data_IF_618993707613
#
_entry.id   IF_618993707613
#
_cell.length_a   1.000
_cell.length_b   1.000
_cell.length_c   1.000
_cell.angle_alpha   90.00
_cell.angle_beta   90.00
_cell.angle_gamma   90.00
#
_symmetry.space_group_name_H-M   'P 1'
#
loop_
_entity.id
_entity.type
_entity.pdbx_description
1 polymer ?
#
# COMPACT_ATOMS: atom_id res chain seq x y z
N UNK A 1 51.79 14.54 -47.84
CA UNK A 1 50.56 14.86 -48.30
C UNK A 1 49.93 13.27 -47.54
N UNK A 2 48.89 13.72 -46.56
CA UNK A 2 48.04 14.37 -46.20
C UNK A 2 47.47 13.97 -44.40
N UNK A 3 47.35 14.88 -43.34
CA UNK A 3 46.87 15.93 -42.90
C UNK A 3 45.41 15.12 -42.32
N UNK A 4 45.93 15.43 -40.83
CA UNK A 4 44.65 16.26 -39.55
C UNK A 4 43.35 16.06 -40.03
N UNK A 5 42.05 15.20 -39.68
CA UNK A 5 41.10 16.19 -39.05
C UNK A 5 40.02 14.79 -38.16
N UNK A 6 39.55 13.75 -37.52
CA UNK A 6 39.15 15.12 -36.44
C UNK A 6 37.84 15.56 -36.72
N UNK A 7 36.07 14.98 -36.44
CA UNK A 7 35.03 14.71 -35.94
C UNK A 7 34.80 16.73 -35.89
N UNK A 8 33.74 16.86 -36.86
CA UNK A 8 32.41 17.64 -35.79
C UNK A 8 31.63 17.75 -36.77
N UNK A 9 30.17 17.01 -37.12
CA UNK A 9 28.98 17.24 -38.03
C UNK A 9 27.84 16.80 -37.58
N UNK A 10 27.64 16.64 -36.44
CA UNK A 10 26.32 16.06 -35.39
C UNK A 10 26.04 17.28 -34.16
N UNK A 11 25.48 18.07 -35.13
CA UNK A 11 24.76 19.19 -34.15
C UNK A 11 23.78 19.84 -34.77
N UNK A 12 22.55 19.16 -35.07
CA UNK A 12 21.68 19.32 -35.99
C UNK A 12 20.26 18.39 -35.12
N UNK A 13 19.72 18.17 -33.82
CA UNK A 13 18.43 17.83 -33.35
C UNK A 13 17.91 18.64 -32.64
N UNK A 14 18.44 19.72 -31.90
CA UNK A 14 17.70 20.39 -30.70
C UNK A 14 16.70 21.94 -30.89
N UNK A 15 15.83 21.94 -32.12
CA UNK A 15 15.24 22.88 -32.95
C UNK A 15 14.17 22.77 -33.22
N UNK A 16 13.32 21.52 -32.01
CA UNK A 16 12.07 21.13 -32.74
C UNK A 16 11.11 21.47 -31.15
N UNK A 17 11.29 21.88 -30.21
CA UNK A 17 10.87 21.83 -29.07
C UNK A 17 10.32 23.60 -28.39
N UNK A 18 9.97 24.05 -29.25
CA UNK A 18 9.89 25.73 -28.83
C UNK A 18 7.63 25.89 -29.61
N UNK A 19 7.46 24.73 -30.20
CA UNK A 19 6.38 25.21 -30.63
C UNK A 19 4.95 24.31 -30.34
N UNK A 20 4.71 24.22 -29.69
CA UNK A 20 3.18 23.49 -28.97
C UNK A 20 2.73 23.59 -27.87
N UNK A 21 2.46 25.10 -26.88
CA UNK A 21 1.99 25.63 -25.75
C UNK A 21 0.47 25.57 -26.02
N UNK A 22 -0.56 24.74 -25.49
CA UNK A 22 -1.78 25.22 -26.13
C UNK A 22 -2.76 25.95 -24.81
N UNK A 23 -3.58 26.81 -24.84
CA UNK A 23 -3.59 27.63 -23.89
C UNK A 23 -4.66 27.58 -22.68
N UNK A 24 -4.31 28.14 -21.52
CA UNK A 24 -5.25 28.38 -20.13
C UNK A 24 -6.18 28.87 -20.47
N UNK A 25 -7.57 28.05 -20.53
CA UNK A 25 -9.18 28.11 -20.39
C UNK A 25 -9.71 27.76 -19.36
N UNK A 26 -10.68 28.83 -18.83
CA UNK A 26 -10.94 29.22 -17.65
C UNK A 26 -11.80 28.12 -16.55
N UNK A 27 -12.07 29.11 -15.56
CA UNK A 27 -12.86 28.96 -14.35
C UNK A 27 -14.31 28.85 -15.10
N UNK A 28 -14.85 27.77 -14.50
CA UNK A 28 -16.40 27.56 -14.02
C UNK A 28 -16.31 26.95 -12.57
N UNK A 29 -16.66 27.32 -11.92
CA UNK A 29 -17.07 27.23 -9.84
C UNK A 29 -18.61 26.94 -10.25
N UNK A 30 -19.74 26.26 -10.67
CA UNK A 30 -20.78 26.34 -10.04
C UNK A 30 -21.62 25.78 -8.47
N UNK A 31 -22.25 27.27 -8.39
CA UNK A 31 -22.59 27.11 -7.16
C UNK A 31 -23.52 26.75 -6.37
N UNK A 32 -23.32 26.14 -4.79
CA UNK A 32 -24.02 25.04 -4.15
C UNK A 32 -25.83 25.73 -3.78
N UNK A 33 -26.69 25.31 -4.46
CA UNK A 33 -27.93 25.38 -3.88
C UNK A 33 -28.41 25.78 -2.95
N UNK A 34 -29.29 27.06 -3.08
CA UNK A 34 -30.21 27.77 -2.12
C UNK A 34 -30.92 26.43 -0.90
N UNK A 35 -30.61 27.64 0.35
CA UNK A 35 -31.49 26.94 1.74
C UNK A 35 -32.81 27.81 1.67
N UNK A 36 -34.30 26.50 1.19
CA UNK A 36 -35.41 27.07 1.92
C UNK A 36 -35.14 26.83 3.28
N UNK A 37 -35.29 27.80 3.78
CA UNK A 37 -36.45 28.05 5.39
C UNK A 37 -37.86 27.72 5.32
N UNK A 38 -38.26 26.90 5.83
CA UNK A 38 -39.64 27.07 6.32
C UNK A 38 -40.06 26.45 7.90
N UNK A 39 -39.94 27.57 8.39
CA UNK A 39 -40.13 27.79 9.80
C UNK A 39 -42.13 27.41 9.88
N UNK A 40 -42.02 26.09 10.96
CA UNK A 40 -43.57 26.01 11.10
C UNK A 40 -43.79 25.41 12.67
N UNK A 41 -43.52 26.18 13.39
CA UNK A 41 -43.69 26.15 15.01
C UNK A 41 -45.17 25.76 14.92
N UNK A 42 -45.65 24.36 15.62
CA UNK A 42 -47.05 24.12 16.27
C UNK A 42 -46.60 23.44 17.68
N UNK A 43 -46.90 25.04 19.05
CA UNK A 43 -47.12 24.59 20.17
C UNK A 43 -48.59 23.78 20.34
N UNK A 44 -48.80 22.61 20.63
CA UNK A 44 -49.80 22.31 21.34
C UNK A 44 -49.42 21.83 22.94
N UNK A 45 -50.06 21.96 23.85
CA UNK A 45 -49.94 22.25 25.38
C UNK A 45 -50.87 21.29 26.36
N UNK A 46 -50.01 21.20 27.44
CA UNK A 46 -50.56 20.75 28.81
C UNK A 46 -50.90 19.09 28.87
N UNK A 47 -50.56 18.49 29.88
CA UNK A 47 -51.12 17.17 30.34
C UNK A 47 -52.41 16.71 30.96
N UNK A 48 -53.18 15.62 31.25
CA UNK A 48 -52.57 15.30 32.66
C UNK A 48 -52.42 13.86 32.80
N UNK A 49 -51.13 13.76 33.75
CA UNK A 49 -51.44 12.58 34.89
C UNK A 49 -52.21 11.63 34.49
N UNK A 50 -51.96 10.32 35.26
CA UNK A 50 -51.72 8.76 36.16
C UNK A 50 -50.85 7.84 35.57
N UNK A 51 -50.45 7.37 36.79
CA UNK A 51 -50.10 5.92 37.35
C UNK A 51 -48.73 5.50 37.12
N UNK A 52 -47.73 5.25 37.90
CA UNK A 52 -47.09 3.78 37.87
C UNK A 52 -47.79 3.32 38.92
N UNK A 53 -47.20 1.91 39.47
CA UNK A 53 -45.85 0.89 39.04
C UNK A 53 -46.67 -0.29 38.39
N UNK A 54 -45.55 -1.50 38.33
CA UNK A 54 -45.33 -3.01 38.31
C UNK A 54 -44.31 -3.42 37.61
N UNK A 55 -43.10 -3.42 38.47
CA UNK A 55 -41.81 -4.40 37.85
C UNK A 55 -42.47 -6.02 37.71
N UNK A 56 -41.93 -6.38 36.37
CA UNK A 56 -41.57 -7.37 36.46
C UNK A 56 -40.44 -8.35 37.21
N UNK A 57 -40.43 -8.71 38.56
CA UNK A 57 -39.37 -9.61 38.93
C UNK A 57 -38.50 -10.38 38.26
N UNK A 58 -37.04 -9.91 37.58
CA UNK A 58 -35.89 -11.01 37.00
C UNK A 58 -34.79 -11.43 38.09
N UNK A 59 -34.82 -12.54 38.09
CA UNK A 59 -34.24 -13.77 39.30
C UNK A 59 -32.39 -13.34 38.96
N UNK A 60 -31.78 -12.89 39.79
CA UNK A 60 -30.89 -13.20 40.22
C UNK A 60 -30.01 -14.17 39.21
N UNK A 61 -29.32 -13.32 38.38
CA UNK A 61 -28.76 -14.17 37.53
C UNK A 61 -27.39 -14.63 38.21
N UNK A 62 -26.94 -15.61 39.10
CA UNK A 62 -25.94 -16.50 39.10
C UNK A 62 -24.33 -15.97 38.55
N UNK A 63 -23.47 -15.28 39.47
CA UNK A 63 -21.95 -15.59 38.83
C UNK A 63 -21.55 -16.81 38.60
N UNK A 64 -21.83 -17.09 37.46
CA UNK A 64 -20.46 -18.43 37.22
C UNK A 64 -20.39 -18.52 35.61
N UNK A 65 -19.16 -17.82 35.73
CA UNK A 65 -18.56 -18.42 34.04
C UNK A 65 -19.48 -18.15 32.30
N UNK A 66 -19.14 -16.88 31.98
CA UNK A 66 -18.75 -16.94 30.61
C UNK A 66 -17.04 -16.33 30.66
N UNK A 67 -16.11 -17.28 30.64
CA UNK A 67 -14.76 -16.73 30.34
C UNK A 67 -15.20 -16.01 28.58
N UNK A 68 -15.25 -14.80 28.96
CA UNK A 68 -14.52 -14.31 27.63
C UNK A 68 -13.27 -14.59 27.12
N UNK A 69 -13.70 -15.23 26.06
CA UNK A 69 -12.54 -15.22 24.81
C UNK A 69 -12.87 -14.24 24.16
N UNK A 70 -12.33 -12.90 24.71
CA UNK A 70 -12.12 -11.81 23.90
C UNK A 70 -11.41 -12.19 22.26
N UNK A 71 -12.01 -12.07 21.51
CA UNK A 71 -11.22 -11.95 19.96
C UNK A 71 -10.63 -11.26 20.26
N UNK A 72 -9.08 -11.53 19.99
CA UNK A 72 -8.18 -10.33 20.03
C UNK A 72 -8.03 -10.21 18.95
N UNK A 73 -8.57 -8.76 18.67
CA UNK A 73 -7.87 -7.68 17.96
C UNK A 73 -7.57 -8.05 16.37
N UNK A 74 -8.56 -7.74 15.11
CA UNK A 74 -7.72 -7.15 13.94
C UNK A 74 -6.49 -6.79 13.83
N UNK A 75 -5.48 -8.28 13.90
CA UNK A 75 -4.43 -8.41 13.10
C UNK A 75 -4.16 -8.92 12.52
N UNK A 76 -4.73 -8.54 11.70
CA UNK A 76 -5.36 -9.19 9.83
C UNK A 76 -5.07 -8.68 8.90
N UNK A 77 -3.51 -8.24 8.51
CA UNK A 77 -3.10 -7.80 7.61
C UNK A 77 -2.26 -8.50 6.67
N UNK A 78 -1.14 -9.07 7.67
CA UNK A 78 -0.16 -9.58 7.17
C UNK A 78 -0.01 -11.23 7.26
N UNK A 79 -0.81 -12.10 8.49
CA UNK A 79 -1.24 -13.48 8.14
C UNK A 79 -2.05 -14.15 7.71
N UNK A 80 -3.27 -13.10 6.56
CA UNK A 80 -3.36 -13.82 6.13
C UNK A 80 -2.81 -14.09 4.31
N UNK A 81 -1.77 -13.84 4.41
CA UNK A 81 -0.65 -13.99 3.92
C UNK A 81 0.33 -15.49 4.00
N UNK A 82 0.41 -15.55 5.11
CA UNK A 82 1.10 -16.45 5.62
C UNK A 82 0.54 -17.90 5.58
N UNK A 83 -0.98 -18.31 5.42
CA UNK A 83 -1.27 -19.56 5.20
C UNK A 83 -0.86 -20.17 4.02
N UNK A 84 -0.60 -20.92 3.97
CA UNK A 84 -0.08 -21.50 3.14
C UNK A 84 1.21 -21.39 2.58
N UNK A 85 2.05 -20.49 2.94
CA UNK A 85 3.08 -19.69 2.32
C UNK A 85 4.42 -20.16 3.10
N UNK A 86 4.95 -20.15 1.72
CA UNK A 86 6.79 -20.56 1.88
C UNK A 86 7.24 -19.47 3.11
N UNK A 87 7.54 -19.54 4.20
CA UNK A 87 8.11 -18.86 5.63
C UNK A 87 10.04 -18.72 5.27
N UNK A 88 10.84 -17.99 5.54
CA UNK A 88 12.18 -17.78 5.44
C UNK A 88 11.96 -17.20 6.54
N UNK A 89 12.04 -17.71 8.12
CA UNK A 89 12.27 -17.69 9.64
C UNK A 89 13.73 -16.48 9.82
N UNK A 90 13.39 -15.81 10.82
CA UNK A 90 14.10 -14.73 11.19
C UNK A 90 15.64 -15.24 11.29
N UNK A 91 16.08 -16.75 11.93
CA UNK A 91 17.28 -17.03 11.99
C UNK A 91 17.27 -17.88 10.83
N UNK A 92 16.88 -17.48 9.57
CA UNK A 92 17.96 -18.61 8.75
C UNK A 92 18.44 -17.59 7.71
N UNK A 93 19.49 -17.49 7.28
CA UNK A 93 19.90 -17.11 6.09
C UNK A 93 20.16 -17.70 4.94
N UNK A 94 19.57 -17.17 3.61
CA UNK A 94 19.57 -18.07 2.49
C UNK A 94 20.49 -17.36 1.56
N UNK A 95 21.10 -17.68 0.41
CA UNK A 95 22.10 -17.38 -0.40
C UNK A 95 22.19 -18.22 -1.87
N UNK A 96 21.37 -17.45 -2.79
CA UNK A 96 21.28 -18.35 -4.47
C UNK A 96 19.69 -17.56 -5.02
N UNK A 97 19.03 -18.01 -5.80
CA UNK A 97 17.78 -18.06 -6.41
C UNK A 97 16.51 -19.05 -5.68
N UNK A 98 15.66 -18.65 -5.57
CA UNK A 98 14.53 -18.86 -4.63
C UNK A 98 13.19 -18.42 -5.88
N UNK A 99 12.75 -19.81 -5.88
CA UNK A 99 11.57 -19.23 -6.85
C UNK A 99 10.32 -20.78 -6.59
N UNK A 100 9.17 -19.79 -6.38
CA UNK A 100 7.89 -20.34 -5.37
C UNK A 100 6.67 -19.66 -6.33
N UNK A 101 5.73 -20.35 -6.15
CA UNK A 101 4.77 -20.14 -7.11
C UNK A 101 3.54 -19.76 -6.06
N UNK A 102 3.67 -19.91 -4.66
CA UNK A 102 2.63 -19.07 -3.62
C UNK A 102 2.90 -18.26 -3.22
N UNK A 103 2.68 -17.78 -2.14
CA UNK A 103 3.56 -16.62 -1.71
C UNK A 103 4.64 -16.57 -0.50
N UNK A 104 5.45 -15.92 -0.18
CA UNK A 104 6.56 -15.57 0.09
C UNK A 104 6.46 -14.98 1.22
N UNK A 105 7.44 -15.13 2.45
CA UNK A 105 7.23 -14.60 3.54
C UNK A 105 8.66 -14.90 4.16
N UNK A 106 9.32 -13.60 4.32
CA UNK A 106 10.83 -13.23 4.60
C UNK A 106 11.11 -12.52 5.81
N UNK A 107 11.19 -13.44 6.91
CA UNK A 107 11.32 -12.68 8.49
C UNK A 107 13.12 -12.91 8.72
N UNK A 108 14.11 -13.24 7.54
CA UNK A 108 15.36 -13.73 7.53
C UNK A 108 16.00 -13.11 7.11
N UNK A 109 17.39 -13.14 6.43
CA UNK A 109 18.19 -12.59 5.92
C UNK A 109 18.13 -13.45 4.39
N UNK A 110 18.23 -12.80 3.28
CA UNK A 110 18.38 -13.19 1.69
C UNK A 110 19.30 -12.55 0.89
N UNK A 111 20.06 -13.05 0.52
CA UNK A 111 20.63 -12.86 -0.72
C UNK A 111 20.89 -13.27 -1.98
N UNK A 112 20.32 -12.62 -3.43
CA UNK A 112 20.13 -13.23 -4.57
C UNK A 112 18.88 -13.14 -5.31
N UNK A 113 18.70 -13.93 -5.75
CA UNK A 113 17.35 -13.79 -6.82
C UNK A 113 15.94 -14.24 -5.98
N UNK A 114 14.97 -13.87 -5.36
CA UNK A 114 14.22 -14.44 -5.56
C UNK A 114 12.53 -13.70 -6.36
N UNK A 115 12.08 -14.82 -6.66
CA UNK A 115 10.97 -14.96 -7.70
C UNK A 115 9.42 -16.01 -7.43
N UNK A 116 8.54 -14.88 -7.03
CA UNK A 116 7.06 -15.54 -6.56
C UNK A 116 6.14 -15.16 -7.69
N UNK A 117 5.24 -15.77 -8.22
CA UNK A 117 4.11 -15.84 -8.70
C UNK A 117 2.59 -15.20 -8.25
N UNK A 118 2.73 -14.94 -6.98
CA UNK A 118 1.49 -13.99 -6.27
C UNK A 118 2.21 -13.43 -5.38
N UNK A 119 2.45 -13.28 -4.19
CA UNK A 119 2.93 -12.40 -3.61
C UNK A 119 4.46 -12.44 -2.61
N UNK A 120 4.97 -11.79 -2.79
CA UNK A 120 6.18 -11.58 -1.54
C UNK A 120 6.24 -10.21 -0.30
N UNK A 121 6.25 -10.74 0.48
CA UNK A 121 5.99 -10.37 2.18
C UNK A 121 7.39 -10.30 2.68
N UNK A 122 8.33 -9.05 2.87
CA UNK A 122 9.65 -8.52 3.18
C UNK A 122 9.15 -7.68 4.82
N UNK A 123 8.99 -9.22 5.65
CA UNK A 123 8.73 -9.07 7.23
C UNK A 123 9.43 -7.45 7.95
N UNK A 124 9.22 -7.08 9.06
CA UNK A 124 10.15 -6.17 10.09
C UNK A 124 11.10 -6.76 10.63
N UNK A 125 12.61 -6.11 10.11
CA UNK A 125 13.67 -6.62 10.78
C UNK A 125 14.29 -7.52 10.04
N UNK A 126 13.62 -7.97 8.82
CA UNK A 126 14.37 -8.72 7.53
C UNK A 126 15.07 -8.13 6.66
N UNK A 127 16.25 -8.72 5.90
CA UNK A 127 17.47 -7.88 5.20
C UNK A 127 17.08 -9.19 4.02
N UNK A 128 17.02 -8.19 3.25
CA UNK A 128 16.82 -8.56 1.31
C UNK A 128 17.74 -8.20 0.40
N UNK A 129 18.88 -8.72 -0.08
CA UNK A 129 19.90 -7.61 -1.01
C UNK A 129 19.74 -8.67 -2.12
N UNK A 130 19.28 -7.90 -3.33
CA UNK A 130 19.13 -8.73 -5.15
C UNK A 130 18.40 -8.23 -5.42
N UNK A 131 17.72 -9.26 -6.49
CA UNK A 131 16.36 -9.17 -7.16
C UNK A 131 15.04 -9.50 -6.73
N UNK A 132 14.24 -8.93 -7.10
CA UNK A 132 12.90 -9.62 -6.29
C UNK A 132 12.17 -9.32 -7.20
N UNK A 133 10.91 -10.14 -7.86
CA UNK A 133 10.24 -10.09 -8.82
C UNK A 133 8.95 -10.91 -8.48
N UNK A 134 7.94 -10.48 -7.97
CA UNK A 134 6.75 -10.95 -8.03
C UNK A 134 5.39 -9.82 -8.34
N UNK A 135 4.23 -10.26 -8.13
CA UNK A 135 3.27 -9.65 -8.92
C UNK A 135 2.71 -8.65 -7.98
N UNK A 136 2.81 -8.88 -6.55
CA UNK A 136 2.24 -7.99 -5.69
C UNK A 136 3.41 -8.17 -4.39
N UNK A 137 4.31 -6.59 -4.27
CA UNK A 137 5.18 -6.73 -3.62
C UNK A 137 5.07 -6.04 -1.85
N UNK A 138 5.06 -6.50 -0.67
CA UNK A 138 4.97 -5.67 0.17
C UNK A 138 6.48 -5.66 1.65
N UNK A 139 6.61 -4.73 1.56
CA UNK A 139 7.80 -4.32 2.73
C UNK A 139 7.81 -3.57 3.69
N UNK A 140 8.35 -4.29 4.79
CA UNK A 140 8.45 -3.83 6.03
C UNK A 140 10.08 -3.65 7.09
N UNK A 141 11.03 -4.38 6.05
CA UNK A 141 12.05 -4.53 6.39
C UNK A 141 13.26 -3.96 5.34
N UNK A 142 14.05 -3.98 5.19
CA UNK A 142 15.46 -3.46 4.77
C UNK A 142 15.37 -4.29 3.29
N UNK A 143 15.39 -3.58 2.66
CA UNK A 143 15.74 -4.07 0.49
C UNK A 143 16.75 -3.01 0.16
N UNK A 144 17.88 -4.07 -0.39
CA UNK A 144 18.30 -3.06 -1.16
C UNK A 144 18.51 -4.06 -2.33
N UNK A 145 18.49 -3.05 -3.33
CA UNK A 145 18.48 -3.66 -4.52
C UNK A 145 18.04 -3.70 -5.67
N UNK A 146 17.32 -4.55 -7.07
CA UNK A 146 15.81 -4.32 -7.80
C UNK A 146 15.11 -4.74 -7.45
N UNK A 147 13.48 -4.58 -7.44
CA UNK A 147 12.57 -4.57 -7.61
C UNK A 147 11.64 -4.41 -8.86
N UNK A 148 11.18 -6.06 -8.81
CA UNK A 148 10.29 -5.80 -9.97
C UNK A 148 8.99 -6.29 -9.31
N UNK A 149 7.89 -5.47 -9.49
CA UNK A 149 6.31 -5.63 -9.05
C UNK A 149 5.61 -5.64 -9.86
N UNK A 150 4.68 -6.44 -10.69
CA UNK A 150 4.10 -6.83 -11.76
C UNK A 150 2.40 -5.98 -11.99
N UNK A 151 1.91 -5.78 -10.32
CA UNK A 151 0.86 -4.87 -10.25
C UNK A 151 0.91 -4.39 -9.18
N UNK A 152 1.30 -4.09 -7.54
CA UNK A 152 1.81 -3.73 -6.61
C UNK A 152 2.64 -3.82 -5.52
N UNK A 153 3.34 -2.68 -5.85
CA UNK A 153 4.65 -2.63 -4.72
C UNK A 153 3.62 -1.55 -3.26
N UNK A 154 4.10 -2.14 -2.24
CA UNK A 154 3.71 -1.11 -0.92
C UNK A 154 4.75 -1.37 0.31
N UNK A 155 5.13 -0.16 -0.04
CA UNK A 155 6.01 0.25 1.70
C UNK A 155 4.92 0.45 2.99
N UNK A 156 5.60 -0.80 4.14
CA UNK A 156 5.20 -0.05 5.17
C UNK A 156 5.35 1.29 5.69
N UNK A 157 5.33 1.58 6.94
CA UNK A 157 5.51 2.53 7.95
C UNK A 157 7.44 2.41 8.11
N UNK A 158 7.83 0.95 8.66
CA UNK A 158 8.97 0.31 8.68
C UNK A 158 10.28 -0.04 7.42
N UNK A 159 9.44 0.12 6.37
CA UNK A 159 10.13 -0.20 5.50
C UNK A 159 11.23 1.19 5.23
N UNK A 160 12.96 0.17 4.71
CA UNK A 160 13.60 1.02 4.14
C UNK A 160 13.91 0.78 2.87
N UNK A 161 14.38 1.07 2.04
CA UNK A 161 14.31 0.64 0.52
C UNK A 161 15.30 1.50 -0.35
N UNK A 162 16.52 0.79 -0.81
CA UNK A 162 17.73 1.73 -1.48
C UNK A 162 17.63 0.65 -2.82
N UNK A 163 17.60 1.18 -3.72
CA UNK A 163 17.66 1.06 -5.14
C UNK A 163 16.93 1.15 -6.34
N UNK A 164 15.95 0.20 -6.99
CA UNK A 164 15.33 0.52 -8.44
C UNK A 164 14.20 0.05 -8.06
N UNK A 165 13.31 0.43 -8.72
CA UNK A 165 11.74 0.09 -8.10
C UNK A 165 10.81 0.00 -9.44
N UNK A 166 9.98 -1.10 -10.20
CA UNK A 166 9.39 -1.10 -10.98
C UNK A 166 7.72 -1.74 -10.63
N UNK A 167 7.05 -0.51 -10.92
CA UNK A 167 5.53 -1.37 -10.34
C UNK A 167 4.62 -0.56 -11.43
N UNK A 168 3.37 -0.96 -11.54
CA UNK A 168 2.25 -0.22 -11.83
C UNK A 168 1.43 0.92 -10.62
N UNK A 169 1.29 0.24 -9.70
CA UNK A 169 0.91 0.68 -8.62
C UNK A 169 1.60 0.66 -7.44
N UNK A 170 1.95 1.64 -7.02
CA UNK A 170 2.76 2.60 -5.82
C UNK A 170 1.94 3.03 -4.25
N UNK A 171 2.16 2.32 -3.62
CA UNK A 171 1.85 2.95 -2.32
C UNK A 171 2.61 2.41 -0.91
N UNK A 172 2.81 3.88 -0.38
CA UNK A 172 3.84 4.49 0.81
C UNK A 172 2.96 4.49 1.85
N UNK A 173 3.14 4.06 2.73
CA UNK A 173 2.55 4.26 4.07
C UNK A 173 3.73 5.16 4.70
N UNK A 174 3.03 6.19 6.05
CA UNK A 174 3.45 7.13 6.17
C UNK A 174 4.79 6.20 7.24
N UNK A 175 5.99 7.10 7.47
CA UNK A 175 6.90 6.55 8.14
C UNK A 175 7.89 5.61 6.86
N UNK A 176 7.88 5.22 6.28
CA UNK A 176 8.67 4.83 5.42
C UNK A 176 9.61 5.22 4.95
N UNK A 177 10.71 5.18 4.94
CA UNK A 177 12.50 5.80 4.22
C UNK A 177 12.70 4.99 2.93
N UNK A 178 12.87 5.73 2.28
CA UNK A 178 12.57 5.27 0.61
C UNK A 178 13.71 6.22 -0.26
N UNK A 179 14.87 5.51 -1.09
CA UNK A 179 15.52 5.73 -1.62
C UNK A 179 15.73 5.38 -3.08
N UNK A 180 15.08 5.53 -3.91
CA UNK A 180 15.03 4.68 -5.20
C UNK A 180 14.84 5.16 -6.40
N UNK A 181 15.19 4.88 -7.43
CA UNK A 181 14.02 5.34 -8.97
C UNK A 181 13.17 4.35 -8.94
N UNK A 182 12.20 5.09 -9.40
CA UNK A 182 10.70 4.31 -9.47
C UNK A 182 10.40 4.38 -10.89
N UNK A 183 10.27 3.33 -11.38
CA UNK A 183 10.21 3.06 -12.79
C UNK A 183 8.26 2.63 -12.85
N UNK A 184 7.19 3.65 -13.66
CA UNK A 184 6.15 3.04 -13.51
C UNK A 184 5.57 1.86 -14.48
N UNK A 185 5.42 0.73 -14.56
CA UNK A 185 4.81 -0.05 -15.77
C UNK A 185 3.36 0.98 -15.57
N UNK A 186 3.07 0.72 -17.12
CA UNK A 186 1.85 1.11 -17.67
C UNK A 186 1.14 -0.09 -17.45
N UNK A 187 -0.48 0.15 -16.34
CA UNK A 187 -0.62 -1.56 -16.78
C UNK A 187 -1.35 -1.11 -17.79
N UNK A 188 -0.82 -1.94 -19.44
CA UNK A 188 -1.19 -2.10 -20.31
C UNK A 188 -3.18 -2.65 -20.72
N UNK A 189 -3.56 -1.34 -20.80
CA UNK A 189 -5.40 -1.59 -21.63
C UNK A 189 -5.42 -2.25 -21.94
N UNK A 190 -6.50 -3.65 -21.69
CA UNK A 190 -7.10 -4.63 -22.86
C UNK A 190 -8.23 -4.44 -24.01
#
# INVERSE_FOLDING_TARGET
MSFFRRNRDDEESVESYKQNRPPLAQRINPEPARVQDSSSSVSFDSSPEVAAPSTPRVPAYSREAVAMSTPRRDNLSLERYRDGATTVARDTSFQGALKTEGNLFIEGSFEGELEANDTIVIAEGAKVSGQVKARDVLIAGKMDGEIHAGERFLAKPTAHVEGDVESAILVIEEGAHINCQFAMSSRGGY
#
